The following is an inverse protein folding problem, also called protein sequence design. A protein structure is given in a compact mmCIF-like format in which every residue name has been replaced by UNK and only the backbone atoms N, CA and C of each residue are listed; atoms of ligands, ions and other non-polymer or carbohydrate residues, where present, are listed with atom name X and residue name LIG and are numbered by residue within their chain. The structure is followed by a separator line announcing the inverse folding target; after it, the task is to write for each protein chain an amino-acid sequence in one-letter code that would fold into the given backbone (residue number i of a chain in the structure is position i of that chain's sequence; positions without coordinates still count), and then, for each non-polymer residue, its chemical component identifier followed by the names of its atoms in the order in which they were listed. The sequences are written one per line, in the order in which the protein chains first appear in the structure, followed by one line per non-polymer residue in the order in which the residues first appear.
data_IF_492320308491
#
_entry.id   IF_492320308491
#
_cell.length_a   1.000
_cell.length_b   1.000
_cell.length_c   1.000
_cell.angle_alpha   90.00
_cell.angle_beta   90.00
_cell.angle_gamma   90.00
#
_symmetry.space_group_name_H-M   'P 1'
#
loop_
_entity.id
_entity.type
_entity.pdbx_description
1 polymer ?
#
# COMPACT_ATOMS: atom_id res chain seq x y z
N UNK A 1 -8.62 -14.10 2.39
CA UNK A 1 -7.84 -13.46 1.54
C UNK A 1 -7.75 -12.24 0.95
N UNK A 2 -9.21 -11.84 0.32
CA UNK A 2 -9.20 -10.31 0.22
C UNK A 2 -8.21 -9.45 0.61
N UNK A 3 -8.46 -8.92 1.47
CA UNK A 3 -7.66 -8.49 2.24
C UNK A 3 -5.75 -8.32 2.00
N UNK A 4 -5.51 -9.43 1.78
CA UNK A 4 -3.99 -9.89 1.81
C UNK A 4 -3.66 -9.45 0.50
N UNK A 5 -4.59 -9.84 -0.67
CA UNK A 5 -4.39 -9.46 -1.96
C UNK A 5 -4.02 -7.78 -1.66
N UNK A 6 -5.54 -7.02 -1.41
CA UNK A 6 -5.32 -5.72 -1.47
C UNK A 6 -4.08 -5.34 -0.98
N UNK A 7 -3.29 -5.93 -0.14
CA UNK A 7 -1.94 -5.59 0.43
C UNK A 7 -0.96 -5.74 -0.60
N UNK A 8 -0.64 -6.89 -1.10
CA UNK A 8 0.30 -7.06 -2.33
C UNK A 8 -0.05 -6.13 -3.84
N UNK A 9 -0.93 -6.52 -3.89
CA UNK A 9 -1.50 -4.47 -4.66
C UNK A 9 -0.53 -3.86 -4.44
N UNK A 10 -0.98 -3.16 -3.72
CA UNK A 10 -0.37 -1.83 -2.95
C UNK A 10 0.95 -1.83 -3.33
N UNK A 11 1.80 -3.35 -2.43
CA UNK A 11 3.30 -3.06 -2.59
C UNK A 11 3.86 -3.13 -4.28
N UNK A 12 3.00 -3.82 -4.75
CA UNK A 12 3.39 -4.02 -6.51
C UNK A 12 3.23 -2.70 -7.24
N UNK A 13 2.42 -1.83 -6.62
CA UNK A 13 2.22 0.00 -7.62
C UNK A 13 3.14 0.61 -6.70
N UNK A 14 3.84 0.57 -5.37
CA UNK A 14 4.89 0.72 -4.50
C UNK A 14 6.12 0.43 -5.58
N UNK A 15 6.47 -0.71 -5.44
CA UNK A 15 7.72 -1.54 -6.34
C UNK A 15 7.49 -0.65 -7.84
N UNK A 16 6.75 -0.44 -8.56
CA UNK A 16 6.32 -0.02 -10.06
C UNK A 16 7.33 1.48 -9.94
N UNK A 17 6.47 2.19 -8.57
CA UNK A 17 6.80 4.06 -8.57
C UNK A 17 8.31 3.65 -8.28
N UNK A 18 9.05 2.66 -7.75
CA UNK A 18 10.47 2.79 -7.03
C UNK A 18 11.16 2.84 -8.82
N UNK A 19 10.40 1.92 -9.12
CA UNK A 19 11.29 1.35 -10.46
C UNK A 19 11.29 2.85 -11.67
N UNK A 20 10.17 3.77 -11.35
CA UNK A 20 10.40 4.57 -12.26
C UNK A 20 11.33 5.72 -11.77
N UNK A 21 11.14 5.80 -10.37
CA UNK A 21 12.15 7.08 -10.08
C UNK A 21 13.81 6.76 -10.19
N UNK A 22 13.97 5.15 -10.26
CA UNK A 22 15.37 4.69 -10.39
C UNK A 22 15.98 5.01 -11.48
N UNK A 23 14.89 5.36 -12.80
CA UNK A 23 15.76 5.52 -14.36
C UNK A 23 16.73 6.17 -14.32
N UNK A 24 16.41 7.99 -13.85
CA UNK A 24 17.41 8.31 -13.84
C UNK A 24 18.72 8.47 -13.16
N UNK A 25 18.54 8.15 -11.82
CA UNK A 25 19.39 7.98 -11.17
C UNK A 25 19.25 6.74 -9.90
N UNK A 26 20.49 6.57 -9.52
CA UNK A 26 20.11 5.39 -8.31
C UNK A 26 20.66 5.82 -6.55
N UNK A 27 21.05 6.77 -6.54
CA UNK A 27 21.48 8.17 -5.66
C UNK A 27 20.32 8.43 -4.66
N UNK A 28 20.23 8.09 -3.63
CA UNK A 28 18.89 8.93 -2.66
C UNK A 28 19.10 10.57 -3.03
N UNK A 29 17.70 11.21 -2.88
CA UNK A 29 17.98 12.36 -2.93
C UNK A 29 18.21 13.51 -1.84
N UNK A 30 18.99 13.26 -1.51
CA UNK A 30 19.69 13.79 -0.02
C UNK A 30 21.14 14.88 -0.37
N UNK A 31 20.78 16.09 -0.41
CA UNK A 31 22.38 16.63 -0.52
C UNK A 31 22.81 16.94 0.08
N UNK A 32 24.16 16.44 0.11
CA UNK A 32 25.48 16.41 0.81
C UNK A 32 26.15 17.38 0.52
N UNK A 33 26.78 17.85 1.59
CA UNK A 33 27.61 19.20 1.64
C UNK A 33 29.05 19.36 0.79
N UNK A 34 29.19 17.53 0.51
CA UNK A 34 30.28 17.51 -0.29
C UNK A 34 30.22 16.53 -1.66
N UNK A 35 29.16 16.96 -1.97
CA UNK A 35 28.67 16.41 -3.16
C UNK A 35 29.83 15.97 -5.01
N UNK A 36 29.87 15.02 -4.70
CA UNK A 36 30.68 14.09 -5.87
C UNK A 36 29.11 14.22 -7.09
N UNK A 37 29.74 14.73 -8.40
CA UNK A 37 28.68 14.17 -9.31
C UNK A 37 28.13 13.16 -9.25
N UNK A 38 27.39 12.85 -8.27
CA UNK A 38 26.31 11.93 -8.59
C UNK A 38 24.79 11.70 -9.15
N UNK A 39 24.61 10.82 -9.83
CA UNK A 39 23.06 10.83 -10.19
C UNK A 39 22.04 10.56 -9.48
N UNK A 40 21.63 11.38 -8.72
CA UNK A 40 20.64 11.15 -7.75
C UNK A 40 18.81 10.60 -8.57
N UNK A 41 18.30 10.08 -7.59
CA UNK A 41 17.06 9.42 -7.84
C UNK A 41 15.72 10.51 -7.96
N UNK A 42 15.06 10.32 -8.72
CA UNK A 42 13.88 11.50 -9.02
C UNK A 42 13.02 11.57 -7.10
N UNK A 43 13.19 12.80 -6.78
CA UNK A 43 12.54 12.93 -5.34
C UNK A 43 10.92 12.77 -5.56
N UNK A 44 10.21 13.03 -6.62
CA UNK A 44 8.87 13.42 -6.91
C UNK A 44 8.10 11.76 -6.26
N UNK A 45 8.52 11.16 -7.05
CA UNK A 45 8.00 9.81 -7.44
C UNK A 45 7.61 8.72 -5.51
N UNK A 46 8.75 9.29 -4.92
CA UNK A 46 9.09 9.35 -3.36
C UNK A 46 8.34 9.85 -2.47
N UNK A 47 8.08 11.11 -2.52
CA UNK A 47 7.33 11.62 -1.76
C UNK A 47 5.47 11.47 -1.94
N UNK A 48 5.63 10.68 -3.02
CA UNK A 48 4.26 10.51 -3.71
C UNK A 48 4.03 9.09 -3.04
N UNK A 49 5.09 8.12 -3.15
CA UNK A 49 5.24 6.72 -2.66
C UNK A 49 4.86 6.90 -0.84
N UNK A 50 5.49 7.50 -0.11
CA UNK A 50 5.34 8.02 1.30
C UNK A 50 3.90 8.30 1.62
N UNK A 51 3.56 8.99 0.41
CA UNK A 51 2.16 8.77 1.21
C UNK A 51 0.91 7.74 0.90
N UNK A 52 1.41 7.29 -0.03
CA UNK A 52 0.87 6.04 -0.84
C UNK A 52 0.78 4.67 0.50
N UNK A 53 1.83 4.84 0.93
CA UNK A 53 2.13 3.73 2.05
C UNK A 53 1.47 3.70 3.38
N UNK A 54 0.94 5.27 4.03
CA UNK A 54 0.46 6.02 5.10
C UNK A 54 -1.03 5.60 4.68
N UNK A 55 -1.63 6.00 3.30
CA UNK A 55 -2.81 5.53 3.11
C UNK A 55 -3.56 4.27 2.95
N UNK A 56 -2.48 2.83 2.51
CA UNK A 56 -2.82 2.34 2.46
C UNK A 56 -2.86 1.28 3.92
N UNK A 57 -1.67 1.43 4.63
CA UNK A 57 -1.63 1.29 6.08
C UNK A 57 -3.30 1.45 6.26
N UNK A 58 -3.50 2.80 6.63
CA UNK A 58 -4.83 3.34 6.96
C UNK A 58 -6.09 2.42 6.90
N UNK A 59 -6.33 2.31 5.23
CA UNK A 59 -6.99 1.68 4.81
C UNK A 59 -7.22 -0.22 5.23
N UNK A 60 -5.96 -0.60 5.38
CA UNK A 60 -5.77 -1.78 5.75
C UNK A 60 -6.20 -1.92 6.97
N UNK A 61 -5.94 -1.32 8.38
CA UNK A 61 -6.35 -0.80 9.44
C UNK A 61 -7.69 -0.99 9.87
N UNK A 62 -8.54 -0.37 9.09
CA UNK A 62 -10.36 -0.09 8.69
C UNK A 62 -10.56 -1.18 8.34
N UNK A 63 -10.17 -2.15 7.20
CA UNK A 63 -11.17 -3.49 6.81
C UNK A 63 -10.67 -4.10 7.79
N UNK A 64 -9.08 -4.51 8.51
CA UNK A 64 -9.14 -5.73 9.66
C UNK A 64 -10.47 -5.20 10.65
N UNK A 65 -10.58 -3.98 11.28
CA UNK A 65 -11.65 -3.48 12.66
C UNK A 65 -12.86 -4.22 11.44
N UNK A 66 -13.19 -3.99 10.59
CA UNK A 66 -14.44 -4.31 9.63
C UNK A 66 -14.57 -5.59 9.55
N UNK A 67 -13.29 -6.53 9.99
CA UNK A 67 -13.65 -7.64 9.51
C UNK A 67 -13.49 -8.68 11.11
N UNK A 68 -12.64 -8.14 11.69
CA UNK A 68 -13.03 -8.39 13.15
C UNK A 68 -14.40 -8.10 13.95
N UNK A 69 -15.19 -6.95 13.61
CA UNK A 69 -16.31 -7.04 13.78
C UNK A 69 -17.36 -7.40 13.06
N UNK A 70 -16.76 -7.86 11.79
CA UNK A 70 -17.83 -8.94 10.89
C UNK A 70 -17.94 -10.69 11.59
N UNK A 71 -16.42 -10.44 11.96
CA UNK A 71 -16.16 -12.26 12.42
C UNK A 71 -17.06 -12.25 13.56
N UNK A 72 -17.49 -10.93 14.73
CA UNK A 72 -18.08 -11.56 15.89
C UNK A 72 -19.09 -11.32 15.45
N UNK A 73 -19.71 -10.96 15.13
CA UNK A 73 -21.55 -10.95 14.48
C UNK A 73 -22.01 -12.30 13.64
N UNK A 74 -21.54 -12.65 12.63
CA UNK A 74 -21.22 -13.52 11.92
C UNK A 74 -21.03 -15.26 12.13
N UNK A 75 -21.03 -16.25 11.89
CA UNK A 75 -20.58 -17.30 12.47
C UNK A 75 -19.48 -17.53 11.13
N UNK A 76 -19.58 -17.21 10.12
CA UNK A 76 -18.60 -17.53 8.96
C UNK A 76 -17.81 -16.22 8.43
N UNK A 77 -17.05 -16.09 7.72
CA UNK A 77 -16.76 -15.12 7.53
C UNK A 77 -16.25 -15.26 5.49
N UNK A 78 -17.45 -16.26 4.84
CA UNK A 78 -17.77 -16.30 3.59
C UNK A 78 -18.67 -15.26 3.42
N UNK A 79 -17.74 -14.49 2.20
CA UNK A 79 -18.94 -13.09 1.71
C UNK A 79 -20.46 -13.97 1.67
N UNK A 80 -20.29 -14.69 0.64
CA UNK A 80 -21.50 -15.29 -0.65
C UNK A 80 -22.52 -16.07 0.79
N UNK A 81 -22.19 -16.45 1.46
CA UNK A 81 -22.96 -16.73 2.71
C UNK A 81 -23.76 -15.56 3.97
N UNK A 82 -22.85 -14.63 4.04
CA UNK A 82 -23.20 -13.57 4.38
C UNK A 82 -24.66 -12.61 3.92
N UNK A 83 -23.99 -12.75 2.50
CA UNK A 83 -24.90 -11.93 1.49
C UNK A 83 -26.31 -12.45 0.91
N UNK A 84 -26.49 -14.14 1.10
CA UNK A 84 -27.84 -15.06 1.09
C UNK A 84 -28.28 -14.88 2.71
N UNK A 85 -27.80 -14.56 4.23
CA UNK A 85 -28.80 -14.59 5.16
C UNK A 85 -28.85 -13.37 5.07
N UNK A 86 -28.76 -12.19 4.58
CA UNK A 86 -29.12 -10.85 4.84
C UNK A 86 -30.36 -10.69 3.53
N UNK A 87 -30.21 -11.21 2.40
CA UNK A 87 -31.03 -11.08 1.35
C UNK A 87 -32.92 -11.04 1.91
N UNK A 88 -33.83 -10.46 1.70
CA UNK A 88 -34.86 -10.49 2.24
C UNK A 88 -35.78 -12.00 1.14
#
# INVERSE_FOLDING_TARGET
MKIISMDVMSTGVIAYYVLIASREGLFTPIALNNAQEVTYADPVPQAVILTAIVIGFSIQALMLVGVMKLARDNPTLESNEIENSNTP
#
